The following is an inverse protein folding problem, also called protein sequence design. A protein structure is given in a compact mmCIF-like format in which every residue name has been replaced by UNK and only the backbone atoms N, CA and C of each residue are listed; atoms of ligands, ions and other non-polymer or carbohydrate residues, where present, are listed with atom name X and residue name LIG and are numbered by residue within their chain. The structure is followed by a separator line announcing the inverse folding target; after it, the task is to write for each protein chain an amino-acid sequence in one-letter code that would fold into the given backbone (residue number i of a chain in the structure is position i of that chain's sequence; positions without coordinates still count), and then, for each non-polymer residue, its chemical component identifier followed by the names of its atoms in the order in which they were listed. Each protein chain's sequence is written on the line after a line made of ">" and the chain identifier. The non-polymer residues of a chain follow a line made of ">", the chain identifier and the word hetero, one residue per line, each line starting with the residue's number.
data_IF_563564852883
#
_entry.id   IF_563564852883
#
_cell.length_a   1.000
_cell.length_b   1.000
_cell.length_c   1.000
_cell.angle_alpha   90.00
_cell.angle_beta   90.00
_cell.angle_gamma   90.00
#
_symmetry.space_group_name_H-M   'P 1'
#
loop_
_entity.id
_entity.type
_entity.pdbx_description
1 polymer ?
#
# COMPACT_ATOMS: atom_id res chain seq x y z
N UNK A 1 -19.76 21.17 -2.28
CA UNK A 1 -18.34 20.99 -2.69
C UNK A 1 -17.56 20.41 -1.77
N UNK A 2 -17.35 19.26 -1.47
CA UNK A 2 -15.68 19.23 -0.95
C UNK A 2 -15.13 19.60 -2.08
N UNK A 3 -14.03 20.63 -0.95
CA UNK A 3 -12.66 21.22 -1.67
C UNK A 3 -11.71 19.94 -1.80
N UNK A 4 -11.87 18.84 -0.91
CA UNK A 4 -10.84 17.76 -1.54
C UNK A 4 -10.64 16.41 -1.99
N UNK A 5 -11.27 16.29 -2.92
CA UNK A 5 -11.45 16.04 -4.32
C UNK A 5 -11.23 16.14 -5.54
N UNK A 6 -10.42 17.30 -5.84
CA UNK A 6 -9.68 18.23 -7.04
C UNK A 6 -8.84 18.41 -6.22
N UNK A 7 -7.65 18.45 -7.07
CA UNK A 7 -7.89 17.24 -8.29
C UNK A 7 -8.46 15.73 -7.83
N UNK A 8 -8.26 15.36 -8.99
CA UNK A 8 -8.62 13.54 -8.72
C UNK A 8 -7.43 12.91 -7.63
N UNK A 9 -8.21 11.67 -6.84
CA UNK A 9 -7.01 11.87 -5.89
C UNK A 9 -5.94 10.24 -6.70
N UNK A 10 -4.40 10.79 -6.32
CA UNK A 10 -3.16 9.89 -6.63
C UNK A 10 -3.42 8.24 -6.43
N UNK A 11 -3.67 7.38 -7.76
CA UNK A 11 -3.56 5.56 -7.13
C UNK A 11 -1.99 5.51 -6.50
N UNK A 12 -2.16 4.15 -6.25
CA UNK A 12 -0.98 3.81 -5.58
C UNK A 12 0.30 3.76 -6.72
N UNK A 13 -0.44 3.00 -7.88
CA UNK A 13 0.48 2.99 -9.26
C UNK A 13 1.13 4.35 -9.33
N UNK A 14 1.11 5.73 -9.08
CA UNK A 14 1.51 6.49 -10.10
C UNK A 14 2.19 6.99 -8.87
N UNK A 15 1.82 6.99 -7.18
CA UNK A 15 2.65 6.86 -6.63
C UNK A 15 3.82 6.16 -6.39
N UNK A 16 3.43 4.97 -6.29
CA UNK A 16 4.56 4.21 -6.81
C UNK A 16 5.77 4.49 -7.67
N UNK A 17 5.04 4.68 -8.68
CA UNK A 17 6.12 5.53 -9.80
C UNK A 17 6.99 6.56 -9.77
N UNK A 18 6.35 7.27 -8.50
CA UNK A 18 6.89 8.71 -8.48
C UNK A 18 8.03 8.50 -7.28
N UNK A 19 8.09 7.68 -6.26
CA UNK A 19 8.82 6.94 -5.38
C UNK A 19 9.89 6.33 -5.54
N UNK A 20 10.28 5.66 -6.86
CA UNK A 20 10.91 4.56 -7.52
C UNK A 20 11.54 6.02 -8.65
N UNK A 21 11.07 6.61 -9.21
CA UNK A 21 11.79 7.81 -9.92
C UNK A 21 12.39 8.87 -9.00
N UNK A 22 12.09 8.92 -7.94
CA UNK A 22 13.07 9.54 -6.96
C UNK A 22 13.84 9.13 -5.81
N UNK A 23 13.59 7.65 -6.10
CA UNK A 23 14.95 6.41 -5.35
C UNK A 23 15.74 6.22 -5.95
N UNK A 24 17.09 7.04 -6.45
CA UNK A 24 17.68 7.10 -7.35
C UNK A 24 19.02 5.98 -6.42
N UNK A 25 18.84 5.78 -5.41
CA UNK A 25 19.93 4.41 -4.71
C UNK A 25 19.19 3.11 -4.46
N UNK A 26 18.07 3.20 -5.54
CA UNK A 26 17.47 1.05 -5.21
C UNK A 26 17.30 1.24 -3.42
N UNK A 27 16.61 2.16 -2.52
CA UNK A 27 16.77 2.07 -1.04
C UNK A 27 15.65 0.83 -0.99
N UNK A 28 14.42 0.86 -1.60
CA UNK A 28 13.55 0.72 -1.86
C UNK A 28 13.04 -0.75 -2.36
N UNK A 29 13.64 -1.46 -3.22
CA UNK A 29 13.68 -2.59 -4.44
C UNK A 29 13.15 -3.78 -3.82
N UNK A 30 13.99 -4.18 -2.46
CA UNK A 30 13.83 -4.83 -1.63
C UNK A 30 12.88 -4.87 -0.42
N UNK A 31 12.46 -3.49 -0.03
CA UNK A 31 11.96 -3.64 0.53
C UNK A 31 10.47 -3.50 1.04
N UNK A 32 9.63 -4.31 1.99
CA UNK A 32 8.29 -4.31 1.85
C UNK A 32 7.91 -3.44 2.31
N UNK A 33 6.86 -2.62 2.08
CA UNK A 33 6.10 -1.41 2.14
C UNK A 33 4.25 -1.63 2.19
N UNK A 34 3.66 -1.02 2.50
CA UNK A 34 2.13 -1.27 2.63
C UNK A 34 1.39 -0.44 2.00
N UNK A 35 0.62 -1.19 0.69
CA UNK A 35 -0.44 -0.47 0.27
C UNK A 35 -2.14 -0.73 0.86
N UNK A 36 -2.16 0.90 1.11
CA UNK A 36 -3.88 0.50 1.58
C UNK A 36 -4.70 1.46 0.61
N UNK A 37 -5.84 0.89 0.74
CA UNK A 37 -7.07 1.43 0.16
C UNK A 37 -8.15 1.36 0.57
N UNK A 38 -9.78 2.36 0.87
CA UNK A 38 -10.93 2.26 1.20
C UNK A 38 -10.90 2.20 2.98
N UNK A 39 -9.94 2.62 3.73
CA UNK A 39 -9.57 1.99 4.97
C UNK A 39 -11.28 2.06 5.60
N UNK A 40 -11.12 1.60 6.16
CA UNK A 40 -12.87 1.68 7.48
C UNK A 40 -14.14 1.09 6.70
N UNK A 41 -14.11 0.65 5.23
CA UNK A 41 -14.65 0.27 4.35
C UNK A 41 -15.20 -1.21 4.57
N UNK A 42 -16.23 -1.60 3.72
CA UNK A 42 -16.07 -2.96 3.20
C UNK A 42 -15.31 -3.20 2.02
N UNK A 43 -15.03 -2.25 1.05
CA UNK A 43 -14.19 -2.61 0.34
C UNK A 43 -12.31 -2.01 0.51
N UNK A 44 -12.09 -2.37 1.71
CA UNK A 44 -10.70 -2.29 1.86
C UNK A 44 -10.05 -2.86 1.75
N UNK A 45 -8.88 -2.91 1.08
CA UNK A 45 -7.45 -3.55 0.82
C UNK A 45 -6.69 -3.26 1.59
N UNK A 46 -5.93 -3.65 1.84
CA UNK A 46 -4.60 -3.71 2.52
C UNK A 46 -3.22 -5.11 1.65
N UNK A 47 -2.59 -4.65 1.42
CA UNK A 47 -1.45 -5.49 0.96
C UNK A 47 -0.05 -4.56 1.60
N UNK A 48 0.49 -5.66 2.29
CA UNK A 48 2.15 -5.67 2.54
C UNK A 48 2.89 -6.77 1.29
N UNK A 49 3.87 -5.86 0.71
CA UNK A 49 4.79 -6.73 0.05
C UNK A 49 5.61 -5.57 -0.91
N UNK A 50 7.13 -6.16 -1.70
CA UNK A 50 7.49 -5.02 -2.22
C UNK A 50 6.66 -4.30 -3.28
N UNK A 51 7.59 -3.21 -3.87
CA UNK A 51 7.22 -2.36 -4.88
C UNK A 51 7.03 -2.83 -6.21
N UNK A 52 7.78 -4.01 -7.06
CA UNK A 52 7.58 -4.60 -7.91
C UNK A 52 6.32 -5.62 -8.10
N UNK A 53 5.84 -6.03 -6.67
CA UNK A 53 4.50 -6.81 -6.41
C UNK A 53 2.90 -6.20 -6.52
N UNK A 54 3.49 -4.69 -5.82
CA UNK A 54 2.07 -4.06 -5.26
C UNK A 54 1.78 -3.51 -6.71
N UNK A 55 2.80 -3.11 -7.90
CA UNK A 55 2.30 -2.38 -9.40
C UNK A 55 1.87 -3.06 -9.73
N UNK A 56 1.48 -4.24 -9.49
CA UNK A 56 0.55 -5.63 -10.73
C UNK A 56 -0.86 -5.29 -9.63
N UNK A 57 -1.00 -5.33 -8.59
CA UNK A 57 -2.40 -4.47 -7.13
C UNK A 57 -3.31 -3.67 -8.00
N UNK A 58 -4.36 -4.59 -8.17
CA UNK A 58 -5.69 -3.24 -7.80
C UNK A 58 -5.67 -2.54 -6.44
N UNK A 59 -5.65 -0.86 -6.49
CA UNK A 59 -6.82 -0.53 -5.69
C UNK A 59 -7.26 0.15 -5.95
N UNK A 60 -8.38 0.72 -4.97
CA UNK A 60 -9.34 1.59 -5.39
C UNK A 60 -8.94 3.14 -4.66
N UNK A 61 -9.40 4.06 -5.19
CA UNK A 61 -9.00 5.14 -4.18
C UNK A 61 -10.31 6.02 -2.97
N UNK A 62 -10.17 6.19 -1.59
CA UNK A 62 -8.86 7.13 -1.51
C UNK A 62 -7.80 5.76 -0.94
N UNK A 63 -6.75 6.30 -1.81
CA UNK A 63 -5.20 5.12 -1.08
C UNK A 63 -3.95 5.64 -0.71
N UNK A 64 -3.77 5.07 0.46
CA UNK A 64 -2.32 5.55 1.14
C UNK A 64 -0.80 4.17 0.75
N UNK A 65 0.09 4.82 1.12
CA UNK A 65 1.40 3.93 1.14
C UNK A 65 2.01 4.45 2.37
N UNK A 66 2.82 3.20 3.26
CA UNK A 66 3.48 3.02 4.02
C UNK A 66 4.33 2.51 4.30
N UNK A 67 5.88 3.73 3.91
CA UNK A 67 7.12 2.68 3.97
C UNK A 67 7.64 3.07 5.33
N UNK A 68 7.71 1.79 5.88
CA UNK A 68 7.92 1.51 7.55
C UNK A 68 9.13 1.89 7.57
N UNK A 69 9.89 1.95 8.45
CA UNK A 69 11.12 2.33 9.06
C UNK A 69 12.17 0.40 9.34
N UNK A 70 12.16 0.88 10.53
CA UNK A 70 12.53 -0.87 11.38
C UNK A 70 11.30 -0.91 12.03
N UNK A 71 10.85 -2.49 11.91
CA UNK A 71 9.85 -2.76 12.29
C UNK A 71 10.28 -3.80 14.04
N UNK A 72 9.43 -3.81 14.43
CA UNK A 72 9.66 -4.55 15.70
C UNK A 72 8.38 -5.69 14.97
N UNK A 73 9.37 -7.17 15.86
CA UNK A 73 9.03 -8.31 15.38
C UNK A 73 7.33 -8.50 15.39
N UNK A 74 6.34 -7.89 16.20
CA UNK A 74 5.36 -7.86 16.52
C UNK A 74 4.50 -7.32 15.41
N UNK A 75 4.98 -5.77 14.53
CA UNK A 75 4.77 -5.06 13.75
C UNK A 75 4.79 -5.98 12.49
N UNK A 76 5.79 -6.68 12.01
CA UNK A 76 6.48 -7.56 11.34
C UNK A 76 5.48 -8.89 10.72
N UNK A 77 5.06 -9.40 12.07
CA UNK A 77 3.91 -10.63 12.40
C UNK A 77 2.59 -10.04 11.78
N UNK A 78 2.25 -8.97 12.29
CA UNK A 78 0.97 -8.45 11.95
C UNK A 78 0.71 -8.25 10.79
N UNK A 79 1.71 -7.50 10.11
CA UNK A 79 2.09 -6.95 8.82
C UNK A 79 2.34 -8.38 7.58
N UNK A 80 2.93 -9.42 7.82
CA UNK A 80 2.49 -10.59 7.07
C UNK A 80 1.58 -11.03 7.01
N UNK A 81 0.43 -10.95 8.18
CA UNK A 81 -0.88 -11.67 7.67
C UNK A 81 -1.79 -10.85 6.32
N UNK A 82 -0.99 -9.53 6.24
CA UNK A 82 -1.70 -9.12 4.63
C UNK A 82 -0.69 -8.93 3.68
N UNK A 83 0.49 -10.15 3.58
CA UNK A 83 1.58 -10.46 2.42
C UNK A 83 0.25 -11.72 1.89
N UNK A 84 0.60 -11.11 0.60
CA UNK A 84 0.02 -11.78 -0.84
C UNK A 84 -0.90 -13.76 -0.32
N UNK A 85 -2.49 -13.45 0.02
CA UNK A 85 -3.29 -14.48 -0.31
C UNK A 85 -4.23 -14.02 -0.67
N UNK A 86 -4.33 -14.68 -2.07
CA UNK A 86 -6.21 -14.96 -2.35
C UNK A 86 -6.90 -14.70 -1.44
N UNK A 87 -7.91 -14.18 -1.23
CA UNK A 87 -8.92 -14.75 -0.59
C UNK A 87 -9.11 -15.21 0.56
N UNK A 88 -9.39 -14.31 1.72
CA UNK A 88 -10.19 -14.19 2.71
C UNK A 88 -11.08 -13.27 3.48
N UNK A 89 -12.13 -12.92 3.00
CA UNK A 89 -12.83 -12.35 4.17
C UNK A 89 -12.86 -12.40 5.21
N UNK A 90 -11.85 -11.36 6.12
CA UNK A 90 -11.59 -11.33 7.56
C UNK A 90 -12.85 -10.95 8.05
N UNK A 91 -14.28 -11.68 8.30
CA UNK A 91 -15.30 -11.59 8.96
C UNK A 91 -15.10 -11.11 10.43
N UNK A 92 -14.77 -10.09 11.05
CA UNK A 92 -14.86 -9.15 12.32
C UNK A 92 -16.66 -9.17 12.01
#
# INVERSE_FOLDING_TARGET
>A
MLLDVEPEPMTVKEALKIIEDADKKDMLNNKKIVACACLGTEKRVIRYDIIERLVHDEFDTPACIIIPASLHFKEEEALNMWHNKNNEKIMV
#
